data_IF_960374181052
#
_entry.id   IF_960374181052
#
_cell.length_a   1.000
_cell.length_b   1.000
_cell.length_c   1.000
_cell.angle_alpha   90.00
_cell.angle_beta   90.00
_cell.angle_gamma   90.00
#
_symmetry.space_group_name_H-M   'P 1'
#
loop_
_entity.id
_entity.type
_entity.pdbx_description
1 polymer ?
#
# COMPACT_ATOMS: atom_id res chain seq x y z
N UNK A 1 -28.88 -1.17 -4.30
CA UNK A 1 -28.04 -1.06 -3.36
C UNK A 1 -26.79 -0.32 -3.73
N UNK A 2 -26.21 0.76 -3.12
CA UNK A 2 -25.60 1.98 -3.27
C UNK A 2 -23.91 1.46 -3.54
N UNK A 3 -23.32 1.66 -4.75
CA UNK A 3 -21.55 1.39 -3.91
C UNK A 3 -20.96 2.61 -3.35
N UNK A 4 -20.28 1.90 -2.17
CA UNK A 4 -19.41 2.72 -1.42
C UNK A 4 -18.29 2.92 -1.86
N UNK A 5 -17.20 4.08 -2.16
CA UNK A 5 -16.14 3.93 -2.09
C UNK A 5 -14.99 5.08 -1.14
N UNK A 6 -14.50 4.56 -0.14
CA UNK A 6 -13.32 5.43 0.58
C UNK A 6 -12.43 5.68 0.23
N UNK A 7 -11.15 6.73 0.41
CA UNK A 7 -9.72 6.99 0.21
C UNK A 7 -9.65 7.19 1.51
N UNK A 8 -8.40 6.08 2.18
CA UNK A 8 -8.12 6.40 3.06
C UNK A 8 -6.68 6.35 2.96
N UNK A 9 -6.44 7.74 3.77
CA UNK A 9 -4.52 7.65 4.14
C UNK A 9 -4.33 6.25 5.52
N UNK A 10 -4.03 5.45 4.82
CA UNK A 10 -3.53 4.60 6.31
C UNK A 10 -2.31 5.13 7.45
N UNK A 11 -2.33 5.42 8.51
CA UNK A 11 -1.24 5.53 9.29
C UNK A 11 -0.09 4.16 9.24
N UNK A 12 0.67 4.77 9.23
CA UNK A 12 1.42 3.64 10.00
C UNK A 12 1.13 2.15 11.39
N UNK A 13 1.60 1.38 11.33
CA UNK A 13 1.33 0.41 12.76
C UNK A 13 -0.08 -0.13 12.41
N UNK A 14 -1.08 0.47 11.45
CA UNK A 14 -2.74 0.27 11.61
C UNK A 14 -2.34 -0.73 10.73
N UNK A 15 -3.41 -2.19 10.84
CA UNK A 15 -3.45 -3.43 10.02
C UNK A 15 -4.56 -3.06 9.22
N UNK A 16 -4.97 -3.83 7.79
CA UNK A 16 -5.80 -3.70 6.64
C UNK A 16 -7.09 -4.17 6.74
N UNK A 17 -7.77 -3.94 7.84
CA UNK A 17 -8.94 -5.44 8.18
C UNK A 17 -9.56 -4.39 9.46
N UNK A 18 -11.13 -4.99 9.65
CA UNK A 18 -11.74 -4.03 10.97
C UNK A 18 -12.19 -4.87 11.68
N UNK A 19 -11.80 -6.63 11.31
CA UNK A 19 -11.91 -7.17 12.49
C UNK A 19 -10.86 -7.22 13.70
N UNK A 20 -11.05 -7.10 14.72
CA UNK A 20 -10.45 -7.04 15.72
C UNK A 20 -9.74 -8.20 16.38
N UNK A 21 -8.37 -8.80 16.55
CA UNK A 21 -7.65 -9.66 16.76
C UNK A 21 -7.08 -9.65 18.71
N UNK A 22 -8.11 -10.74 18.92
CA UNK A 22 -7.59 -10.13 20.38
C UNK A 22 -5.76 -10.34 20.85
N UNK A 23 -5.43 -10.99 19.55
CA UNK A 23 -4.14 -11.53 20.06
C UNK A 23 -2.88 -10.00 19.53
N UNK A 24 -4.06 -9.23 18.62
CA UNK A 24 -2.81 -8.07 18.35
C UNK A 24 -2.92 -6.86 18.87
N UNK A 25 -2.04 -6.24 19.60
CA UNK A 25 -2.15 -5.33 20.38
C UNK A 25 -1.76 -3.69 19.07
N UNK A 26 -2.69 -4.03 17.91
CA UNK A 26 -2.29 -3.22 16.81
C UNK A 26 -3.76 -1.97 16.27
N UNK A 27 -3.61 -1.41 15.91
CA UNK A 27 -4.84 -0.73 15.68
C UNK A 27 -5.46 -1.14 13.99
N UNK A 28 -7.27 -1.14 14.10
CA UNK A 28 -7.69 -1.16 12.55
C UNK A 28 -8.07 -0.56 12.25
N UNK A 29 -8.56 -0.80 10.68
CA UNK A 29 -9.66 0.30 10.28
C UNK A 29 -10.57 0.82 10.74
N UNK A 30 -11.08 -0.13 11.95
CA UNK A 30 -12.59 0.48 12.38
C UNK A 30 -12.12 1.58 13.86
N UNK A 31 -11.35 1.54 14.23
CA UNK A 31 -10.89 3.26 14.36
C UNK A 31 -11.04 3.88 13.65
N UNK A 32 -10.49 4.04 12.87
CA UNK A 32 -10.39 5.24 11.52
C UNK A 32 -11.77 5.36 10.92
N UNK A 33 -12.44 4.32 10.60
CA UNK A 33 -13.83 4.51 9.43
C UNK A 33 -14.90 3.94 10.54
N UNK A 34 -15.96 4.68 10.61
CA UNK A 34 -17.38 4.69 10.90
C UNK A 34 -18.26 4.03 9.96
N UNK A 35 -17.79 3.55 8.98
CA UNK A 35 -18.43 3.17 7.75
C UNK A 35 -18.67 1.57 7.61
N UNK A 36 -19.68 1.33 7.85
CA UNK A 36 -20.05 -0.55 8.09
C UNK A 36 -19.80 -0.93 6.17
N UNK A 37 -20.06 -2.23 6.53
CA UNK A 37 -19.78 -3.64 5.12
C UNK A 37 -19.11 -2.95 4.14
N UNK A 38 -17.91 -2.03 4.20
CA UNK A 38 -16.73 -1.97 2.96
C UNK A 38 -15.52 -2.30 3.82
N UNK A 39 -14.69 -2.81 2.82
CA UNK A 39 -13.42 -3.45 2.66
C UNK A 39 -12.47 -3.24 2.41
N UNK A 40 -11.28 -3.08 2.45
CA UNK A 40 -9.91 -2.77 1.65
C UNK A 40 -10.15 -3.35 0.56
N UNK A 41 -9.37 -2.49 -0.67
CA UNK A 41 -9.30 -3.00 -1.91
C UNK A 41 -7.79 -3.59 -2.03
N UNK A 42 -7.34 -4.64 -1.77
CA UNK A 42 -5.98 -5.24 -1.52
C UNK A 42 -6.00 -4.85 -0.10
N UNK A 43 -4.39 -5.40 0.39
CA UNK A 43 -3.63 -5.05 2.06
C UNK A 43 -2.49 -3.81 1.63
N UNK A 44 -2.38 -3.07 2.41
CA UNK A 44 -1.43 -2.43 2.69
C UNK A 44 -0.85 -2.96 3.78
N UNK A 45 0.76 -3.19 3.85
CA UNK A 45 1.57 -4.02 5.46
C UNK A 45 1.03 -3.20 6.46
N UNK A 46 1.37 -3.84 7.45
CA UNK A 46 1.04 -2.46 8.54
C UNK A 46 2.42 -1.83 9.46
N UNK A 47 3.23 -2.18 8.54
CA UNK A 47 4.42 -1.25 8.54
C UNK A 47 4.75 -0.06 7.30
N UNK A 48 3.50 -0.13 6.53
CA UNK A 48 3.41 0.52 5.25
C UNK A 48 2.65 1.62 5.55
N UNK A 49 2.72 2.81 4.85
CA UNK A 49 1.75 3.96 4.95
C UNK A 49 0.60 4.40 3.88
N UNK A 50 0.08 5.18 3.42
CA UNK A 50 -0.11 5.69 2.37
C UNK A 50 -1.92 5.18 2.01
N UNK A 51 -2.59 5.41 1.03
CA UNK A 51 -3.39 5.35 0.02
C UNK A 51 -3.84 3.68 0.65
N UNK A 52 -4.92 3.76 0.77
CA UNK A 52 -6.52 2.53 0.36
C UNK A 52 -7.17 2.77 0.38
N UNK A 53 -7.81 2.22 -0.92
CA UNK A 53 -8.92 1.93 -1.17
C UNK A 53 -10.09 1.08 -0.82
N UNK A 54 -11.29 1.57 -0.08
CA UNK A 54 -12.43 0.65 0.63
C UNK A 54 -13.30 0.72 -0.37
N UNK A 55 -14.56 -0.43 -0.04
CA UNK A 55 -15.28 -0.55 -0.84
C UNK A 55 -16.29 -1.89 -0.81
N UNK A 56 -17.62 -1.43 -0.82
CA UNK A 56 -19.04 -2.83 -0.96
C UNK A 56 -18.96 -3.48 -2.73
N UNK A 57 -18.41 -2.61 -3.72
CA UNK A 57 -18.32 -2.92 -4.77
C UNK A 57 -17.10 -4.22 -4.89
N UNK A 58 -17.64 -5.60 -4.58
CA UNK A 58 -16.55 -6.56 -5.26
C UNK A 58 -16.33 -6.94 -6.38
N UNK A 59 -17.43 -6.76 -7.73
CA UNK A 59 -16.76 -6.81 -8.70
C UNK A 59 -14.98 -5.59 -9.01
N UNK A 60 -15.49 -4.17 -8.66
CA UNK A 60 -14.09 -3.41 -8.69
C UNK A 60 -12.88 -4.02 -7.54
N UNK A 61 -13.40 -4.66 -6.56
CA UNK A 61 -12.65 -5.23 -5.63
C UNK A 61 -11.39 -6.55 -6.34
N UNK A 62 -12.86 -7.28 -7.18
CA UNK A 62 -11.63 -8.54 -7.32
C UNK A 62 -10.84 -7.75 -8.86
N UNK A 63 -11.48 -6.61 -9.79
CA UNK A 63 -10.53 -6.07 -10.91
C UNK A 63 -9.03 -5.87 -10.25
N UNK A 64 -9.63 -4.65 -9.38
CA UNK A 64 -8.26 -3.88 -8.69
C UNK A 64 -7.15 -5.06 -8.22
N UNK A 65 -7.67 -5.97 -7.78
CA UNK A 65 -6.52 -7.38 -6.65
C UNK A 65 -6.13 -8.29 -7.56
N UNK A 66 -6.67 -8.22 -8.82
CA UNK A 66 -6.09 -9.65 -9.98
C UNK A 66 -4.91 -9.48 -10.13
N UNK A 67 -4.03 -10.02 -10.27
CA UNK A 67 -2.59 -9.42 -10.89
C UNK A 67 -2.62 -9.83 -11.97
N UNK A 68 -3.81 -10.20 -12.43
CA UNK A 68 -3.93 -10.64 -14.01
C UNK A 68 -4.44 -8.71 -14.80
N UNK A 69 -5.38 -8.07 -13.94
CA UNK A 69 -5.51 -6.80 -14.89
C UNK A 69 -4.36 -5.94 -14.44
N UNK A 70 -2.98 -6.19 -14.07
CA UNK A 70 -1.80 -5.49 -14.18
C UNK A 70 -2.13 -4.16 -13.66
N UNK A 71 -2.81 -3.39 -12.84
CA UNK A 71 -2.67 -2.20 -12.62
C UNK A 71 -1.19 -1.52 -11.75
N UNK A 72 -0.97 -0.44 -12.14
CA UNK A 72 -0.05 -0.42 -11.39
C UNK A 72 0.17 0.57 -10.17
N UNK A 73 1.07 0.72 -9.75
CA UNK A 73 0.85 0.74 -8.29
C UNK A 73 2.31 1.52 -7.77
N UNK A 74 2.26 3.14 -7.42
CA UNK A 74 3.37 3.89 -7.08
C UNK A 74 3.57 3.96 -5.39
N UNK A 75 4.81 4.01 -5.21
CA UNK A 75 5.37 3.78 -3.70
C UNK A 75 6.24 4.68 -3.34
N UNK A 76 6.54 5.81 -2.69
CA UNK A 76 7.42 6.61 -2.34
C UNK A 76 7.92 5.67 -1.40
N UNK A 77 9.69 5.57 -1.34
CA UNK A 77 10.42 4.43 -0.50
C UNK A 77 11.48 5.49 0.04
N UNK A 78 11.43 5.30 1.53
CA UNK A 78 12.85 5.99 2.09
C UNK A 78 13.33 4.80 2.42
N UNK A 79 14.60 5.15 1.61
CA UNK A 79 15.98 3.47 2.05
C UNK A 79 16.69 4.32 2.71
N UNK A 80 18.28 3.13 3.79
CA UNK A 80 19.31 3.36 4.15
C UNK A 80 19.86 3.92 2.84
N UNK A 81 20.55 5.19 3.45
CA UNK A 81 21.87 5.60 2.12
C UNK A 81 21.52 6.42 0.77
N UNK A 82 22.33 6.56 -0.12
CA UNK A 82 21.84 7.19 -1.45
C UNK A 82 21.85 6.38 -2.41
N UNK A 83 20.91 5.30 -3.26
CA UNK A 83 21.33 4.67 -4.10
C UNK A 83 21.45 5.04 -5.44
N UNK A 84 23.21 4.31 -5.98
CA UNK A 84 23.91 5.20 -7.06
C UNK A 84 22.92 4.79 -8.40
N UNK A 85 23.05 5.29 -9.30
CA UNK A 85 22.85 5.23 -10.90
C UNK A 85 22.61 3.62 -11.14
N UNK A 86 23.34 2.88 -10.61
CA UNK A 86 23.45 1.23 -11.41
C UNK A 86 22.68 0.66 -10.41
N UNK A 87 22.20 0.89 -9.17
CA UNK A 87 21.23 0.86 -8.41
C UNK A 87 19.76 0.69 -8.86
N UNK A 88 19.55 1.66 -8.98
CA UNK A 88 18.49 2.25 -10.00
C UNK A 88 18.07 1.72 -11.23
N UNK A 89 19.19 1.31 -11.90
CA UNK A 89 18.86 0.54 -13.11
C UNK A 89 19.03 -0.78 -13.19
N UNK A 90 19.08 -1.37 -11.98
CA UNK A 90 19.02 -2.69 -11.74
C UNK A 90 17.60 -3.04 -10.93
N UNK A 91 16.67 -2.22 -10.24
CA UNK A 91 15.70 -2.36 -9.81
C UNK A 91 14.79 -2.20 -11.07
N UNK A 92 14.68 -0.94 -11.69
CA UNK A 92 14.21 -0.80 -12.44
C UNK A 92 13.79 -2.20 -13.80
N UNK A 93 15.05 -2.94 -14.31
CA UNK A 93 15.22 -4.12 -15.49
C UNK A 93 14.43 -5.03 -14.48
N UNK A 94 14.05 -5.03 -13.14
CA UNK A 94 13.90 -6.17 -12.36
C UNK A 94 15.23 -7.00 -11.69
N UNK A 95 14.84 -7.72 -10.50
CA UNK A 95 15.68 -8.09 -9.38
C UNK A 95 15.03 -9.65 -9.52
N UNK A 96 15.98 -10.14 -8.83
CA UNK A 96 15.54 -11.83 -8.19
C UNK A 96 15.41 -11.45 -6.80
N UNK A 97 13.90 -11.75 -6.73
CA UNK A 97 13.57 -12.19 -4.83
C UNK A 97 13.25 -13.68 -4.75
N UNK A 98 13.54 -13.74 -3.72
CA UNK A 98 13.62 -15.63 -3.57
C UNK A 98 13.60 -16.72 -4.78
N UNK A 99 12.54 -16.70 -5.23
CA UNK A 99 12.91 -18.11 -6.27
C UNK A 99 12.03 -17.21 -7.60
N UNK A 100 11.59 -15.99 -7.54
CA UNK A 100 11.35 -15.01 -8.96
C UNK A 100 11.96 -14.20 -8.87
N UNK A 101 11.99 -13.89 -10.50
CA UNK A 101 12.42 -12.17 -11.14
C UNK A 101 10.77 -11.75 -11.34
N UNK A 102 11.11 -9.89 -10.53
CA UNK A 102 10.06 -8.89 -10.77
C UNK A 102 9.82 -8.80 -12.22
N UNK A 103 8.78 -8.05 -12.47
CA UNK A 103 8.62 -7.28 -14.04
C UNK A 103 9.25 -6.34 -13.64
N UNK A 104 9.87 -5.29 -14.75
CA UNK A 104 10.06 -4.08 -14.98
C UNK A 104 9.33 -3.22 -14.48
N UNK A 105 10.00 -1.73 -13.62
CA UNK A 105 9.74 -0.54 -13.24
C UNK A 105 10.09 0.14 -13.35
N UNK A 106 9.09 1.57 -13.43
CA UNK A 106 9.91 2.81 -13.33
C UNK A 106 10.19 2.99 -11.84
N UNK A 107 11.05 3.48 -11.71
CA UNK A 107 12.06 3.88 -10.69
C UNK A 107 12.67 4.86 -11.15
N UNK A 108 12.79 6.22 -9.76
CA UNK A 108 13.21 7.35 -9.89
C UNK A 108 13.73 8.18 -8.53
N UNK A 109 14.68 8.32 -8.28
CA UNK A 109 15.13 9.21 -7.23
C UNK A 109 14.66 10.62 -6.99
N UNK A 110 14.15 10.70 -5.86
CA UNK A 110 13.46 11.80 -5.57
C UNK A 110 14.28 12.68 -4.96
N UNK A 111 14.74 14.08 -5.98
CA UNK A 111 15.72 15.08 -5.24
C UNK A 111 15.55 15.92 -3.68
N UNK A 112 13.75 15.73 -3.10
CA UNK A 112 13.48 16.38 -2.64
C UNK A 112 12.73 15.37 -2.10
N UNK A 113 11.96 15.89 -0.73
CA UNK A 113 11.04 14.89 0.25
C UNK A 113 9.97 15.30 -0.04
N UNK A 114 8.38 13.79 -0.64
CA UNK A 114 7.34 14.29 -0.93
C UNK A 114 6.80 15.03 0.20
N UNK A 115 5.65 15.70 0.00
CA UNK A 115 4.48 16.43 0.99
C UNK A 115 3.86 15.06 1.41
N UNK A 116 4.33 14.42 2.74
CA UNK A 116 3.35 13.64 3.24
C UNK A 116 2.51 13.93 4.51
N UNK A 117 2.12 13.47 5.17
CA UNK A 117 1.39 13.53 6.55
C UNK A 117 2.63 13.38 7.49
N UNK A 118 2.79 14.00 8.53
CA UNK A 118 3.59 13.65 9.71
C UNK A 118 3.53 11.96 10.20
N UNK A 119 4.78 11.59 10.23
CA UNK A 119 4.51 9.74 10.22
C UNK A 119 4.79 9.56 12.33
N UNK A 120 4.15 8.56 12.35
CA UNK A 120 4.40 8.39 14.04
C UNK A 120 4.81 6.63 14.27
N UNK A 121 5.55 6.14 15.16
CA UNK A 121 6.70 6.88 15.11
C UNK A 121 7.83 7.58 13.96
N UNK A 122 8.38 8.50 13.89
CA UNK A 122 9.03 9.31 13.11
C UNK A 122 9.69 8.48 12.63
#
# INVERSE_FOLDING_TARGET
MTWQYVLFYKPYGVLSQFTDHQDTCHPTLKAFIPIPEIYPVGRLDRNSEGLLLLTNHGGLQHQLCDPKFGHPRTYWVQVEGIPDPQALQTLSQGVTIRNYRTRPAQVTLLTNPPLLPPRIPP
#
